data_IF_351385559982
#
_entry.id   IF_351385559982
#
_cell.length_a   1.000
_cell.length_b   1.000
_cell.length_c   1.000
_cell.angle_alpha   90.00
_cell.angle_beta   90.00
_cell.angle_gamma   90.00
#
_symmetry.space_group_name_H-M   'P 1'
#
loop_
_entity.id
_entity.type
_entity.pdbx_description
1 polymer ?
#
# COMPACT_ATOMS: atom_id res chain seq x y z
N UNK A 1 41.34 -13.45 -6.37
CA UNK A 1 40.32 -13.83 -7.58
C UNK A 1 39.08 -13.37 -7.32
N UNK A 2 38.43 -12.05 -7.90
CA UNK A 2 36.99 -11.39 -7.87
C UNK A 2 35.68 -12.31 -7.90
N UNK A 3 35.39 -13.28 -7.13
CA UNK A 3 34.15 -14.19 -7.36
C UNK A 3 32.96 -13.23 -7.47
N UNK A 4 32.51 -13.45 -8.79
CA UNK A 4 31.32 -13.12 -9.84
C UNK A 4 29.96 -13.81 -8.73
N UNK A 5 29.27 -13.24 -7.72
CA UNK A 5 28.60 -13.85 -7.17
C UNK A 5 27.33 -13.15 -8.11
N UNK A 6 26.47 -14.09 -8.60
CA UNK A 6 25.19 -14.58 -9.54
C UNK A 6 24.54 -13.92 -8.81
N UNK A 7 23.58 -13.08 -9.10
CA UNK A 7 22.29 -12.04 -8.73
C UNK A 7 21.45 -13.16 -8.63
N UNK A 8 21.27 -13.74 -7.57
CA UNK A 8 19.67 -14.61 -7.43
C UNK A 8 17.86 -14.03 -8.44
N UNK A 9 17.71 -15.21 -9.13
CA UNK A 9 16.41 -14.56 -9.56
C UNK A 9 15.33 -14.11 -8.77
N UNK A 10 14.64 -12.48 -9.12
CA UNK A 10 13.84 -11.40 -8.64
C UNK A 10 12.76 -12.72 -8.07
N UNK A 11 12.32 -11.96 -7.45
CA UNK A 11 10.80 -12.28 -7.57
C UNK A 11 9.73 -11.63 -8.62
N UNK A 12 8.31 -12.62 -9.14
CA UNK A 12 7.50 -12.04 -10.38
C UNK A 12 7.38 -10.39 -9.98
N UNK A 13 7.23 -9.52 -10.50
CA UNK A 13 7.19 -7.97 -11.12
C UNK A 13 8.32 -7.56 -10.15
N UNK A 14 9.48 -7.79 -9.90
CA UNK A 14 10.74 -7.46 -9.99
C UNK A 14 10.92 -6.76 -10.92
N UNK A 15 12.04 -5.45 -10.54
CA UNK A 15 12.76 -5.30 -11.74
C UNK A 15 14.32 -4.75 -11.24
N UNK A 16 15.12 -4.75 -12.36
CA UNK A 16 16.58 -4.81 -11.61
C UNK A 16 16.55 -3.35 -11.43
N UNK A 17 17.02 -3.04 -10.34
CA UNK A 17 17.55 -1.40 -10.22
C UNK A 17 18.92 -1.56 -9.74
N UNK A 18 19.27 -0.54 -9.98
CA UNK A 18 20.94 -0.40 -9.23
C UNK A 18 20.93 1.44 -8.45
N UNK A 19 21.42 0.98 -7.31
CA UNK A 19 21.75 2.50 -6.63
C UNK A 19 23.48 2.73 -6.81
N UNK A 20 24.01 3.14 -5.80
CA UNK A 20 25.28 3.96 -6.27
C UNK A 20 26.57 2.70 -5.90
N UNK A 21 25.83 1.57 -5.23
CA UNK A 21 26.99 0.66 -4.69
C UNK A 21 26.41 -1.10 -4.85
N UNK A 22 25.33 -1.02 -5.42
CA UNK A 22 25.35 -2.05 -5.54
C UNK A 22 23.82 -2.86 -6.72
N UNK A 23 23.53 -3.72 -7.25
CA UNK A 23 22.36 -4.31 -8.22
C UNK A 23 21.78 -5.23 -7.68
N UNK A 24 20.33 -4.69 -7.53
CA UNK A 24 19.35 -5.62 -6.71
C UNK A 24 17.56 -5.54 -7.15
N UNK A 25 17.05 -6.46 -7.33
CA UNK A 25 15.68 -6.53 -7.38
C UNK A 25 14.46 -5.53 -6.56
N UNK A 26 13.88 -4.36 -6.88
CA UNK A 26 12.85 -4.03 -6.58
C UNK A 26 11.81 -3.88 -7.01
N UNK A 27 10.49 -3.83 -6.37
CA UNK A 27 9.47 -3.26 -7.12
C UNK A 27 9.04 -2.25 -7.71
N UNK A 28 8.68 -2.31 -8.95
CA UNK A 28 8.79 -0.88 -9.54
C UNK A 28 7.83 -0.24 -8.49
N UNK A 29 7.76 1.21 -8.50
CA UNK A 29 7.08 2.24 -7.75
C UNK A 29 5.83 2.48 -8.40
N UNK A 30 5.57 1.54 -9.47
CA UNK A 30 4.33 1.60 -9.79
C UNK A 30 3.03 0.92 -9.54
N UNK A 31 1.88 1.39 -9.58
CA UNK A 31 0.61 0.83 -8.97
C UNK A 31 0.45 -0.39 -9.69
N UNK A 32 0.27 -1.63 -8.84
CA UNK A 32 0.50 -2.94 -9.17
C UNK A 32 -0.82 -3.00 -10.27
N UNK A 33 -1.77 -3.87 -11.20
CA UNK A 33 -3.02 -3.71 -12.31
C UNK A 33 -3.25 -5.24 -12.11
N UNK A 34 -4.47 -5.01 -11.30
CA UNK A 34 -5.28 -6.29 -10.55
C UNK A 34 -6.31 -6.41 -11.91
N UNK A 35 -6.33 -7.87 -12.00
CA UNK A 35 -7.74 -8.32 -13.02
C UNK A 35 -8.48 -8.99 -12.54
N UNK A 36 -10.08 -8.75 -12.57
CA UNK A 36 -11.35 -9.75 -12.27
C UNK A 36 -11.76 -10.05 -13.44
N UNK A 37 -12.58 -11.57 -13.45
CA UNK A 37 -13.06 -12.14 -14.47
C UNK A 37 -14.24 -13.16 -14.34
N UNK A 38 -14.88 -13.47 -14.29
CA UNK A 38 -16.25 -14.27 -13.64
C UNK A 38 -15.73 -15.86 -14.08
N UNK A 39 -14.37 -16.12 -14.77
CA UNK A 39 -13.98 -17.00 -15.31
C UNK A 39 -12.45 -17.43 -14.50
N UNK A 40 -12.56 -16.35 -13.82
CA UNK A 40 -11.40 -16.01 -12.87
C UNK A 40 -11.46 -16.77 -11.41
N UNK A 41 -10.52 -17.14 -10.90
CA UNK A 41 -10.31 -17.91 -9.50
C UNK A 41 -9.43 -16.73 -8.52
N UNK A 42 -9.88 -16.91 -6.92
CA UNK A 42 -9.62 -15.76 -5.91
C UNK A 42 -8.61 -16.73 -5.18
N UNK A 43 -7.80 -17.74 -5.96
CA UNK A 43 -6.63 -18.55 -5.68
C UNK A 43 -5.70 -17.92 -6.57
N UNK A 44 -5.91 -17.15 -7.63
CA UNK A 44 -4.87 -16.85 -9.01
C UNK A 44 -4.15 -15.41 -7.91
N UNK A 45 -3.16 -15.23 -9.26
CA UNK A 45 -2.21 -14.03 -8.65
C UNK A 45 -2.89 -12.86 -8.82
N UNK A 46 -3.86 -12.34 -9.76
CA UNK A 46 -5.11 -11.86 -10.85
C UNK A 46 -4.10 -10.93 -11.42
N UNK A 47 -3.42 -11.69 -12.23
CA UNK A 47 -2.66 -10.92 -13.38
C UNK A 47 -3.78 -11.18 -14.66
N UNK A 48 -3.54 -10.53 -15.85
CA UNK A 48 -4.30 -10.53 -16.86
C UNK A 48 -4.82 -11.93 -17.50
N UNK A 49 -3.64 -12.79 -17.27
CA UNK A 49 -3.94 -14.40 -17.78
C UNK A 49 -4.47 -15.08 -16.54
N UNK A 50 -4.54 -14.97 -14.93
CA UNK A 50 -5.20 -15.38 -14.15
C UNK A 50 -5.89 -14.75 -13.06
N UNK A 51 -6.60 -13.84 -13.61
CA UNK A 51 -7.42 -12.98 -13.35
C UNK A 51 -8.04 -13.72 -11.79
N UNK A 52 -8.42 -12.54 -10.84
CA UNK A 52 -9.43 -12.85 -9.79
C UNK A 52 -10.60 -13.20 -9.90
N UNK A 53 -11.30 -13.75 -9.03
CA UNK A 53 -12.91 -13.86 -9.38
C UNK A 53 -13.74 -12.65 -9.15
N UNK A 54 -13.55 -12.75 -7.90
CA UNK A 54 -14.21 -11.40 -7.23
C UNK A 54 -13.39 -10.43 -6.94
N UNK A 55 -14.35 -9.26 -7.02
CA UNK A 55 -13.78 -8.07 -6.83
C UNK A 55 -13.46 -7.51 -5.77
N UNK A 56 -14.39 -8.37 -4.25
CA UNK A 56 -14.12 -8.22 -2.99
C UNK A 56 -12.83 -8.49 -2.92
N UNK A 57 -12.64 -10.28 -3.43
CA UNK A 57 -10.94 -10.51 -3.07
C UNK A 57 -9.99 -9.83 -3.93
N UNK A 58 -10.34 -9.06 -4.82
CA UNK A 58 -8.99 -8.01 -5.53
C UNK A 58 -9.00 -6.69 -4.49
N UNK A 59 -10.16 -6.53 -4.13
CA UNK A 59 -9.94 -5.13 -2.95
C UNK A 59 -8.94 -5.45 -1.79
N UNK A 60 -9.30 -6.22 -1.52
CA UNK A 60 -8.80 -6.58 -0.22
C UNK A 60 -6.83 -7.26 -0.90
N UNK A 61 -6.67 -7.49 -1.15
CA UNK A 61 -5.10 -7.85 -1.96
C UNK A 61 -4.70 -6.65 -2.48
N UNK A 62 -5.37 -5.51 -3.09
CA UNK A 62 -4.92 -4.03 -3.52
C UNK A 62 -4.44 -3.41 -2.49
N UNK A 63 -3.52 -2.71 -2.66
CA UNK A 63 -2.70 -1.69 -1.32
C UNK A 63 -2.50 0.01 -2.26
N UNK A 64 -2.45 0.34 -1.23
CA UNK A 64 -2.24 1.94 -1.68
C UNK A 64 -1.27 2.48 -0.53
N UNK A 65 -0.89 3.78 -0.76
CA UNK A 65 -0.59 4.85 0.24
C UNK A 65 0.65 4.24 1.06
N UNK A 66 1.66 3.13 0.31
CA UNK A 66 3.09 3.21 1.01
C UNK A 66 3.95 4.24 1.27
N UNK A 67 4.93 4.49 2.14
CA UNK A 67 5.18 5.67 2.42
C UNK A 67 6.38 5.39 1.61
N UNK A 68 6.99 6.15 0.38
CA UNK A 68 8.19 5.89 -0.25
C UNK A 68 9.23 7.44 0.28
N UNK A 69 8.98 8.39 0.10
CA UNK A 69 9.71 9.66 0.72
C UNK A 69 9.26 10.57 2.14
N UNK A 70 9.67 10.92 3.16
CA UNK A 70 9.80 11.76 3.96
C UNK A 70 10.58 13.05 4.34
N UNK A 71 9.84 14.11 4.65
CA UNK A 71 10.22 14.95 5.48
C UNK A 71 11.62 15.05 6.40
N UNK A 72 12.46 15.71 6.52
CA UNK A 72 13.11 15.96 7.77
C UNK A 72 12.78 15.29 8.98
N UNK A 73 13.17 14.21 9.72
CA UNK A 73 12.85 14.05 10.99
C UNK A 73 13.22 15.33 12.27
N UNK A 74 12.34 14.87 13.64
CA UNK A 74 12.73 15.60 14.28
C UNK A 74 12.88 15.02 15.71
N UNK A 75 12.96 14.86 17.02
CA UNK A 75 13.07 14.42 17.98
C UNK A 75 14.15 13.42 17.97
N UNK A 76 13.88 12.47 18.90
CA UNK A 76 15.22 11.27 19.28
C UNK A 76 16.29 11.48 19.19
N UNK A 77 16.61 12.55 19.72
CA UNK A 77 18.02 13.24 20.21
C UNK A 77 18.06 12.31 21.91
N UNK A 78 19.81 11.93 22.30
CA UNK A 78 19.79 11.49 23.39
C UNK A 78 20.30 10.61 24.12
N UNK A 79 19.30 9.72 22.68
CA UNK A 79 19.62 7.67 23.33
C UNK A 79 21.24 7.35 23.17
N UNK A 80 20.79 5.95 22.97
CA UNK A 80 21.93 4.86 22.94
C UNK A 80 22.55 4.90 21.51
N UNK A 81 23.42 5.30 21.39
CA UNK A 81 23.57 4.98 19.54
C UNK A 81 23.52 3.66 19.16
N UNK A 82 23.18 3.71 18.07
CA UNK A 82 23.01 2.25 17.53
C UNK A 82 22.15 2.21 16.00
N UNK A 83 22.15 1.16 15.34
CA UNK A 83 21.32 0.94 14.26
C UNK A 83 19.98 -0.08 15.06
N UNK A 84 19.19 0.38 14.10
CA UNK A 84 17.76 0.13 14.88
C UNK A 84 17.19 0.03 13.71
N UNK A 85 17.03 -1.78 13.38
CA UNK A 85 16.34 -2.27 12.09
C UNK A 85 15.03 -2.69 12.31
N UNK A 86 13.88 -2.64 11.35
CA UNK A 86 12.12 -3.29 11.45
C UNK A 86 12.03 -2.08 12.12
N UNK A 87 12.26 -1.09 12.55
CA UNK A 87 11.20 -1.05 13.99
C UNK A 87 9.94 -0.14 13.32
N UNK A 88 9.07 -0.69 13.98
CA UNK A 88 7.45 0.06 13.98
C UNK A 88 7.40 1.66 14.00
N UNK A 89 6.68 1.91 13.28
CA UNK A 89 6.11 3.40 12.98
C UNK A 89 4.17 3.55 13.25
N UNK A 90 4.34 4.50 13.80
CA UNK A 90 2.37 4.64 13.79
C UNK A 90 2.20 5.97 13.19
N UNK A 91 1.11 5.90 12.26
CA UNK A 91 1.00 7.51 11.84
C UNK A 91 -0.25 7.94 12.62
N UNK A 92 -0.97 9.37 12.40
CA UNK A 92 -1.88 10.28 12.91
C UNK A 92 -2.55 10.04 12.09
N UNK A 93 -2.46 9.59 11.03
CA UNK A 93 -4.16 9.07 10.24
C UNK A 93 -4.18 7.25 9.67
N UNK A 94 -4.45 6.99 8.87
CA UNK A 94 -5.04 5.82 8.98
C UNK A 94 -4.10 4.39 8.35
N UNK A 95 -2.69 5.01 8.35
CA UNK A 95 -1.92 4.12 7.39
C UNK A 95 -1.46 3.22 9.15
N UNK A 96 -0.80 2.18 8.28
CA UNK A 96 -0.75 0.90 9.22
C UNK A 96 0.95 0.09 8.86
N UNK A 97 1.20 -0.89 9.55
CA UNK A 97 2.31 -1.96 9.17
C UNK A 97 3.51 -1.18 8.74
N UNK A 98 3.94 0.28 9.34
CA UNK A 98 5.16 0.85 8.03
C UNK A 98 6.41 0.48 9.08
N UNK A 99 7.61 0.00 8.53
CA UNK A 99 8.74 0.08 9.13
C UNK A 99 9.76 0.93 8.79
N UNK A 100 10.95 0.87 9.40
CA UNK A 100 11.78 1.92 9.33
C UNK A 100 13.43 1.13 9.72
N UNK A 101 14.00 1.95 9.34
CA UNK A 101 15.33 1.17 9.78
C UNK A 101 16.26 2.58 10.37
N UNK A 102 16.02 2.71 11.27
CA UNK A 102 16.90 4.27 12.34
C UNK A 102 18.06 4.06 12.58
N UNK A 103 19.21 5.05 12.46
CA UNK A 103 20.28 5.12 12.90
C UNK A 103 21.02 6.45 13.83
N UNK A 104 21.38 6.41 15.00
CA UNK A 104 21.30 7.01 16.07
C UNK A 104 22.43 7.23 16.28
N UNK A 105 23.03 8.92 16.44
CA UNK A 105 24.42 8.22 16.53
C UNK A 105 24.45 9.11 18.62
N UNK A 106 23.38 9.36 19.22
CA UNK A 106 23.02 9.82 20.46
C UNK A 106 23.25 10.98 20.72
N UNK A 107 23.93 11.82 19.82
CA UNK A 107 24.12 13.06 20.09
C UNK A 107 22.94 14.27 19.11
N UNK A 108 22.62 13.83 17.76
CA UNK A 108 21.73 14.45 16.53
C UNK A 108 20.36 13.61 16.77
N UNK A 109 19.81 14.22 15.50
CA UNK A 109 18.33 13.73 14.94
C UNK A 109 18.78 12.60 14.27
N UNK A 110 18.47 11.32 14.89
CA UNK A 110 18.62 10.11 14.05
C UNK A 110 18.18 10.49 12.56
N UNK A 111 18.95 9.61 11.37
CA UNK A 111 18.75 9.23 10.52
C UNK A 111 17.73 8.22 10.33
N UNK A 112 16.46 8.36 8.74
CA UNK A 112 15.37 7.59 8.91
C UNK A 112 15.47 7.28 7.63
N UNK A 113 15.37 5.45 7.40
CA UNK A 113 15.09 5.22 5.99
C UNK A 113 13.64 4.05 6.10
N UNK A 114 13.16 4.29 5.25
CA UNK A 114 12.21 3.53 4.91
C UNK A 114 12.16 1.90 4.70
N UNK A 115 11.82 1.20 5.34
CA UNK A 115 12.05 -0.41 4.47
C UNK A 115 11.14 -1.21 4.22
N UNK A 116 9.62 -0.31 4.90
CA UNK A 116 8.63 -0.85 4.36
C UNK A 116 7.41 0.38 4.45
N UNK A 117 7.02 0.49 3.53
CA UNK A 117 5.92 1.75 3.12
C UNK A 117 5.03 1.66 3.89
N UNK A 118 4.31 0.05 4.34
CA UNK A 118 3.25 -0.09 4.84
C UNK A 118 2.02 0.09 4.08
N UNK A 119 0.91 0.55 4.52
CA UNK A 119 0.04 0.70 3.56
C UNK A 119 -1.08 1.47 4.48
N UNK A 120 -1.81 3.09 3.57
CA UNK A 120 -2.88 3.51 4.03
C UNK A 120 -2.49 5.20 4.35
N UNK A 121 -1.40 5.42 4.20
CA UNK A 121 -0.69 6.47 4.88
C UNK A 121 -1.29 7.29 3.89
N UNK A 122 -1.29 8.52 4.32
CA UNK A 122 -1.35 9.83 3.02
C UNK A 122 -0.01 10.82 3.06
N UNK A 123 -0.24 11.48 2.11
CA UNK A 123 1.07 13.14 2.03
C UNK A 123 0.78 13.62 3.18
N UNK A 124 1.52 14.60 4.11
CA UNK A 124 1.58 15.21 5.41
C UNK A 124 0.78 14.28 6.48
N UNK A 125 0.87 13.00 6.16
CA UNK A 125 0.52 12.29 7.81
C UNK A 125 1.75 12.25 8.27
N UNK A 126 1.96 12.69 10.01
CA UNK A 126 2.52 12.43 10.80
C UNK A 126 3.28 10.77 11.22
N UNK A 127 3.85 11.03 10.95
CA UNK A 127 4.54 9.63 11.63
C UNK A 127 5.27 9.68 12.93
N UNK A 128 5.36 8.61 14.07
CA UNK A 128 5.86 8.30 14.85
C UNK A 128 6.86 7.24 15.19
N UNK A 129 7.83 7.34 15.55
CA UNK A 129 8.68 6.24 15.89
C UNK A 129 8.56 6.41 18.05
N UNK A 130 8.22 5.58 18.38
CA UNK A 130 8.48 5.49 19.64
C UNK A 130 9.93 5.44 20.47
N UNK A 131 10.14 6.58 21.50
CA UNK A 131 11.41 6.77 21.67
C UNK A 131 11.89 5.03 22.26
N UNK A 132 11.30 4.09 22.85
CA UNK A 132 11.48 3.18 24.07
C UNK A 132 12.13 2.10 22.43
N UNK A 133 12.20 2.33 21.18
CA UNK A 133 12.22 1.32 20.14
C UNK A 133 13.72 1.96 19.55
N UNK A 134 13.86 2.77 20.33
CA UNK A 134 15.25 3.46 19.03
C UNK A 134 16.58 4.25 20.47
N UNK A 135 16.53 3.34 21.71
CA UNK A 135 17.29 3.88 22.15
C UNK A 135 17.23 4.41 23.82
N UNK A 136 15.89 4.88 23.77
CA UNK A 136 15.57 5.39 24.80
C UNK A 136 15.99 7.11 24.68
N UNK A 137 16.28 7.62 23.70
CA UNK A 137 16.29 9.29 23.81
C UNK A 137 15.07 9.85 24.34
N UNK A 138 15.49 11.49 24.82
CA UNK A 138 14.41 12.15 25.51
C UNK A 138 12.92 12.51 24.70
N UNK A 139 12.82 12.18 23.53
CA UNK A 139 11.59 12.22 22.77
C UNK A 139 11.04 10.98 22.01
N UNK A 140 10.23 11.15 21.08
CA UNK A 140 9.99 10.01 20.48
C UNK A 140 10.59 10.93 18.94
N UNK A 141 10.58 10.20 17.90
CA UNK A 141 10.91 10.63 16.89
C UNK A 141 10.13 10.79 15.63
N UNK A 142 9.75 11.83 15.28
CA UNK A 142 8.78 12.25 14.15
C UNK A 142 9.16 12.67 13.07
N UNK A 143 8.42 12.83 12.17
CA UNK A 143 8.17 13.05 10.72
C UNK A 143 7.47 12.77 10.02
N UNK A 144 6.84 13.78 8.49
CA UNK A 144 5.77 13.69 7.99
C UNK A 144 6.19 13.21 6.52
N UNK A 145 5.14 12.56 6.12
CA UNK A 145 4.84 11.60 4.85
C UNK A 145 5.27 12.96 4.25
N UNK A 146 6.36 12.94 3.23
CA UNK A 146 6.49 13.58 1.73
C UNK A 146 6.07 13.22 0.44
N UNK A 147 6.06 11.38 0.24
CA UNK A 147 5.09 10.91 -1.03
C UNK A 147 5.46 9.86 -0.74
N UNK A 148 3.66 9.17 -1.07
CA UNK A 148 3.21 7.89 -0.96
C UNK A 148 3.16 7.39 -2.39
N UNK A 149 3.35 5.82 -2.77
CA UNK A 149 3.48 5.08 -3.59
C UNK A 149 1.66 5.57 -4.39
N UNK A 150 1.78 5.46 -6.09
CA UNK A 150 0.24 5.16 -6.19
C UNK A 150 -0.58 4.12 -6.05
N UNK A 151 -1.79 4.38 -5.27
CA UNK A 151 -2.32 2.75 -5.32
C UNK A 151 -2.74 1.88 -6.31
N UNK A 152 -2.98 0.82 -6.05
CA UNK A 152 -3.42 -0.08 -7.26
C UNK A 152 -4.47 0.13 -7.84
N UNK A 153 -4.40 -0.79 -9.30
CA UNK A 153 -5.81 -0.28 -10.27
C UNK A 153 -6.45 -1.78 -9.70
N UNK A 154 -7.40 -2.33 -9.93
CA UNK A 154 -8.42 -3.26 -10.19
C UNK A 154 -9.04 -2.90 -11.77
N UNK A 155 -9.05 -3.84 -12.88
CA UNK A 155 -9.41 -3.53 -13.86
C UNK A 155 -10.97 -5.05 -13.64
N UNK A 156 -12.27 -4.65 -14.11
CA UNK A 156 -13.02 -5.74 -13.55
C UNK A 156 -13.38 -5.89 -14.91
N UNK A 157 -13.37 -6.63 -15.66
CA UNK A 157 -13.98 -7.27 -17.14
C UNK A 157 -14.83 -7.78 -17.44
N UNK A 158 -15.79 -7.34 -18.46
CA UNK A 158 -17.62 -7.55 -18.68
C UNK A 158 -17.51 -8.59 -18.29
N UNK A 159 -19.08 -8.66 -17.59
CA UNK A 159 -19.67 -9.80 -16.93
C UNK A 159 -20.24 -9.08 -15.83
N UNK A 160 -21.63 -10.29 -15.29
CA UNK A 160 -22.42 -9.57 -14.32
C UNK A 160 -21.73 -10.38 -12.44
N UNK A 161 -21.43 -10.11 -11.56
CA UNK A 161 -20.27 -10.23 -10.82
C UNK A 161 -21.50 -10.01 -9.31
N UNK A 162 -21.72 -11.33 -8.87
CA UNK A 162 -22.62 -11.49 -7.45
C UNK A 162 -21.54 -11.31 -6.08
N UNK A 163 -21.66 -10.12 -5.54
CA UNK A 163 -20.71 -9.94 -4.82
C UNK A 163 -21.04 -9.72 -3.20
N UNK A 164 -20.59 -10.54 -2.15
CA UNK A 164 -20.58 -10.18 -0.80
C UNK A 164 -20.95 -8.80 -0.72
N UNK A 165 -21.58 -8.34 -0.07
CA UNK A 165 -21.33 -6.63 0.15
C UNK A 165 -21.56 -6.21 1.95
N UNK A 166 -20.44 -5.05 2.30
CA UNK A 166 -20.30 -4.27 1.03
C UNK A 166 -18.76 -4.55 0.55
N UNK A 167 -18.50 -3.98 -0.18
CA UNK A 167 -16.95 -4.24 -0.90
C UNK A 167 -16.24 -2.62 -0.58
N UNK A 168 -15.29 -2.84 0.42
CA UNK A 168 -14.60 -2.05 0.93
C UNK A 168 -13.63 -1.74 0.09
N UNK A 169 -13.05 -0.11 -0.68
CA UNK A 169 -12.08 -0.05 -1.59
C UNK A 169 -11.32 0.81 -0.95
N UNK A 170 -10.13 0.39 -0.66
CA UNK A 170 -9.35 1.61 0.34
C UNK A 170 -8.88 2.78 -0.43
N UNK A 171 -8.61 3.61 0.02
CA UNK A 171 -8.13 4.98 -0.32
C UNK A 171 -7.04 5.16 -0.96
N UNK A 172 -6.77 5.33 -1.82
CA UNK A 172 -5.65 5.19 -3.20
C UNK A 172 -6.00 4.32 -4.19
N UNK A 173 -6.64 3.00 -3.95
CA UNK A 173 -7.22 1.94 -4.99
C UNK A 173 -7.85 2.33 -5.41
N UNK A 174 -7.85 2.09 -7.36
CA UNK A 174 -8.97 2.60 -8.09
C UNK A 174 -9.65 1.12 -8.72
N UNK A 175 -10.63 1.67 -9.00
CA UNK A 175 -11.37 0.37 -9.32
C UNK A 175 -11.80 0.47 -10.73
N UNK A 176 -12.01 0.22 -12.06
CA UNK A 176 -12.44 0.45 -13.14
C UNK A 176 -13.51 -0.80 -13.84
N UNK A 177 -14.33 -0.90 -14.07
CA UNK A 177 -15.24 -2.07 -15.50
C UNK A 177 -14.31 -1.33 -16.41
N UNK A 178 -14.53 -2.84 -17.35
CA UNK A 178 -13.51 -2.62 -18.81
C UNK A 178 -14.65 -1.83 -19.71
N UNK A 179 -16.34 -2.18 -19.43
CA UNK A 179 -16.48 -0.90 -20.58
C UNK A 179 -18.33 -0.26 -19.56
N UNK A 180 -18.79 0.43 -19.61
CA UNK A 180 -20.09 1.05 -19.12
C UNK A 180 -21.24 0.60 -18.25
N UNK A 181 -21.37 -0.55 -19.62
CA UNK A 181 -22.37 -1.42 -19.44
C UNK A 181 -22.34 -2.67 -19.31
N UNK A 182 -21.09 -3.23 -19.85
CA UNK A 182 -20.34 -4.36 -19.75
C UNK A 182 -20.58 -4.91 -18.10
N UNK A 183 -20.06 -3.95 -17.41
CA UNK A 183 -19.15 -4.68 -15.81
C UNK A 183 -20.66 -3.96 -14.92
N UNK A 184 -21.11 -5.12 -14.42
CA UNK A 184 -22.13 -5.17 -13.77
C UNK A 184 -21.84 -5.68 -12.27
N UNK A 185 -22.48 -4.68 -11.21
CA UNK A 185 -22.13 -5.79 -10.12
C UNK A 185 -23.63 -6.02 -8.87
N UNK A 186 -24.13 -6.77 -8.73
CA UNK A 186 -25.18 -7.15 -8.29
C UNK A 186 -24.97 -7.65 -6.76
N UNK A 187 -25.57 -8.05 -5.76
CA UNK A 187 -25.42 -8.42 -4.19
C UNK A 187 -25.48 -10.39 -4.68
N UNK A 188 -24.56 -10.65 -3.76
CA UNK A 188 -25.46 -12.24 -3.41
C UNK A 188 -26.45 -12.39 -3.00
N UNK A 189 -27.26 -13.39 -3.35
CA UNK A 189 -28.34 -13.91 -2.23
C UNK A 189 -28.58 -13.36 -1.15
N UNK A 190 -29.21 -12.88 -0.35
CA UNK A 190 -29.04 -12.64 1.12
C UNK A 190 -29.06 -11.92 1.71
N UNK A 191 -28.11 -10.48 0.89
CA UNK A 191 -27.11 -9.29 1.50
C UNK A 191 -28.07 -7.89 0.93
N UNK A 192 -27.97 -7.41 1.53
CA UNK A 192 -28.71 -6.06 1.35
C UNK A 192 -28.04 -5.10 0.31
N UNK A 193 -28.66 -4.13 0.39
CA UNK A 193 -28.86 -3.01 -0.85
C UNK A 193 -27.31 -2.22 -1.33
N UNK A 194 -26.37 -2.39 -0.68
CA UNK A 194 -25.26 -1.19 -0.39
C UNK A 194 -24.45 -2.16 -1.38
N UNK A 195 -23.68 -1.87 -2.91
CA UNK A 195 -23.15 -2.51 -3.38
C UNK A 195 -21.87 -2.14 -2.76
N UNK A 196 -21.05 -0.83 -2.76
CA UNK A 196 -20.06 -0.56 -2.28
C UNK A 196 -19.97 0.48 -1.23
N UNK A 197 -19.11 0.38 -0.20
CA UNK A 197 -18.61 1.51 0.36
C UNK A 197 -16.93 1.75 0.36
N UNK A 198 -16.90 3.48 -0.80
CA UNK A 198 -15.59 4.12 -0.20
C UNK A 198 -15.48 4.59 0.74
N UNK A 199 -14.10 3.65 1.55
CA UNK A 199 -13.64 4.18 2.84
C UNK A 199 -12.91 5.42 2.58
N UNK A 200 -13.92 6.69 2.53
CA UNK A 200 -13.09 8.30 2.91
C UNK A 200 -12.72 8.24 4.26
N UNK A 201 -11.63 7.91 4.52
CA UNK A 201 -10.49 7.93 5.38
C UNK A 201 -11.07 10.09 6.25
N UNK A 202 -11.74 9.90 6.99
CA UNK A 202 -12.44 11.13 7.51
C UNK A 202 -11.12 11.44 8.44
N UNK A 203 -10.31 12.50 8.06
CA UNK A 203 -9.29 12.68 9.22
C UNK A 203 -8.17 13.08 8.71
N UNK A 204 -7.61 12.66 7.65
CA UNK A 204 -6.67 12.70 6.67
C UNK A 204 -6.80 14.25 5.60
N UNK A 205 -6.55 15.50 5.66
CA UNK A 205 -6.46 16.41 4.70
C UNK A 205 -5.61 15.70 3.95
N UNK A 206 -5.87 15.24 2.32
CA UNK A 206 -5.45 15.54 1.71
C UNK A 206 -5.38 13.51 1.33
N UNK A 207 -5.83 12.75 1.74
CA UNK A 207 -6.25 10.89 1.34
C UNK A 207 -7.03 10.73 0.51
N UNK A 208 -6.39 10.45 -1.08
CA UNK A 208 -6.93 10.37 -2.44
C UNK A 208 -8.26 9.18 -2.62
N UNK A 209 -9.89 9.26 -2.36
CA UNK A 209 -10.73 8.29 -1.91
C UNK A 209 -10.30 7.68 -3.25
N UNK A 210 -10.90 5.83 -2.92
CA UNK A 210 -11.20 5.02 -3.45
C UNK A 210 -11.81 5.27 -4.78
N UNK A 211 -12.11 4.87 -5.98
CA UNK A 211 -13.00 5.38 -7.02
C UNK A 211 -13.57 3.96 -8.15
N UNK A 212 -14.61 3.80 -7.99
CA UNK A 212 -15.41 3.48 -8.52
C UNK A 212 -15.74 3.87 -9.72
N UNK A 213 -14.86 3.62 -11.38
CA UNK A 213 -15.65 4.30 -12.48
C UNK A 213 -16.14 2.80 -13.36
N UNK A 214 -17.18 2.91 -14.33
CA UNK A 214 -17.92 2.22 -15.23
C UNK A 214 -18.47 1.31 -14.51
N UNK A 215 -18.96 1.26 -13.17
CA UNK A 215 -19.34 -0.23 -12.62
C UNK A 215 -21.32 0.31 -13.00
N UNK A 216 -21.73 -0.54 -13.30
CA UNK A 216 -23.34 -0.13 -13.15
C UNK A 216 -23.51 -0.70 -11.74
N UNK A 217 -24.52 -0.07 -11.33
CA UNK A 217 -25.43 -0.92 -10.02
C UNK A 217 -26.67 -1.30 -10.43
N UNK A 218 -27.08 -2.22 -9.90
CA UNK A 218 -28.77 -2.18 -10.10
C UNK A 218 -29.24 -2.23 -9.07
N UNK A 219 -30.04 -1.68 -8.66
CA UNK A 219 -30.82 -1.03 -7.75
C UNK A 219 -32.19 -2.20 -7.83
N UNK A 220 -32.51 -3.10 -7.27
CA UNK A 220 -33.52 -3.64 -7.20
C UNK A 220 -33.76 -4.22 -5.23
#
# INVERSE_FOLDING_TARGET
>A
ASQTTRLPIGVRGSVLTTDVADVFWSKPEAATVYYVSNSGSDSNEGTQYLPFKTIKHATSVATSGDVVDINTPSGGTGGTPGVYNSVSFTSNGSGTNGLARVTADGSSVPSVEITNGGSGHAVNDTITIAAADIGNPGSDLTFTVKSINVGDVIIVKNGVYREILPIQVKAGVSVYGETLRGTEVRPASGNGHQVATVNNISGGTGGTAGTFKYIHQDST
#
